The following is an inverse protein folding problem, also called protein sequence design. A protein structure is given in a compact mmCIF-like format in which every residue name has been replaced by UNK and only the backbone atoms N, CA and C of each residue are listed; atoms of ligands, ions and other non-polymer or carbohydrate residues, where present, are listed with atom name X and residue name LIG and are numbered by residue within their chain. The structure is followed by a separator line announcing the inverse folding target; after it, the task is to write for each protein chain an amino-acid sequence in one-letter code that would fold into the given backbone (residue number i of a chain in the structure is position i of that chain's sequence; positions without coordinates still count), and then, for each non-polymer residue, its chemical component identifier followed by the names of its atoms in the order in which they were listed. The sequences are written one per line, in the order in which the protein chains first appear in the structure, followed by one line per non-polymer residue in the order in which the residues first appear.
data_IF_973291762436
#
_entry.id   IF_973291762436
#
_cell.length_a   1.000
_cell.length_b   1.000
_cell.length_c   1.000
_cell.angle_alpha   90.00
_cell.angle_beta   90.00
_cell.angle_gamma   90.00
#
_symmetry.space_group_name_H-M   'P 1'
#
loop_
_entity.id
_entity.type
_entity.pdbx_description
1 polymer ?
#
# COMPACT_ATOMS: atom_id res chain seq x y z
N UNK A 1 -20.91 8.90 2.96
CA UNK A 1 -21.45 8.07 1.88
C UNK A 1 -20.74 7.83 0.53
N UNK A 2 -19.25 7.63 0.37
CA UNK A 2 -19.04 6.45 -1.17
C UNK A 2 -17.87 5.88 -0.61
N UNK A 3 -17.49 5.21 0.24
CA UNK A 3 -15.89 4.39 0.52
C UNK A 3 -16.66 3.11 -0.32
N UNK A 4 -16.80 3.07 -1.53
CA UNK A 4 -17.29 1.63 -2.53
C UNK A 4 -17.07 1.83 -4.18
N UNK A 5 -14.87 1.27 -4.49
CA UNK A 5 -14.79 1.87 -5.49
C UNK A 5 -13.02 1.13 -4.74
N UNK A 6 -12.30 0.29 -4.10
CA UNK A 6 -10.93 0.38 -3.94
C UNK A 6 -10.70 -1.23 -3.86
N UNK A 7 -11.37 -2.39 -5.02
CA UNK A 7 -10.70 -3.67 -4.97
C UNK A 7 -10.28 -3.75 -6.37
N UNK A 8 -9.06 -3.21 -6.50
CA UNK A 8 -8.22 -4.11 -7.53
C UNK A 8 -6.83 -2.98 -7.42
N UNK A 9 -6.60 -1.92 -7.05
CA UNK A 9 -5.57 -1.29 -6.67
C UNK A 9 -4.82 -1.61 -5.46
N UNK A 10 -3.61 -2.18 -5.32
CA UNK A 10 -2.93 -2.18 -4.52
C UNK A 10 -2.02 -0.69 -4.08
N UNK A 11 -2.65 -0.49 -2.56
CA UNK A 11 -2.18 1.28 -1.94
C UNK A 11 -0.89 1.35 -2.34
N UNK A 12 0.20 0.77 -2.26
CA UNK A 12 1.13 1.14 -3.19
C UNK A 12 1.77 1.18 -4.67
N UNK A 13 0.18 1.49 -5.65
CA UNK A 13 0.34 1.28 -6.92
C UNK A 13 -0.61 2.71 -7.29
N UNK A 14 -1.61 3.03 -5.92
CA UNK A 14 -1.86 4.05 -5.57
C UNK A 14 -1.29 5.61 -5.34
N UNK A 15 -0.14 4.89 -3.94
CA UNK A 15 0.73 5.81 -3.77
C UNK A 15 1.38 6.50 -4.61
N UNK A 16 1.93 5.50 -5.48
CA UNK A 16 2.60 5.71 -7.03
C UNK A 16 1.86 6.29 -8.38
N UNK A 17 0.55 6.45 -8.25
CA UNK A 17 -0.46 7.32 -9.10
C UNK A 17 -0.38 8.60 -8.73
N UNK A 18 -0.30 9.01 -7.44
CA UNK A 18 -0.55 9.85 -6.45
C UNK A 18 0.77 10.33 -7.59
N UNK A 19 1.85 10.18 -6.56
CA UNK A 19 3.46 11.09 -6.58
C UNK A 19 3.45 11.62 -8.21
N UNK A 20 2.89 10.52 -8.84
CA UNK A 20 3.35 11.05 -10.30
C UNK A 20 2.38 12.03 -11.21
N UNK A 21 1.14 11.63 -10.73
CA UNK A 21 0.16 13.47 -10.74
C UNK A 21 0.57 14.19 -10.27
N UNK A 22 1.09 14.60 -9.22
CA UNK A 22 1.62 16.18 -8.78
C UNK A 22 3.11 16.01 -8.97
N UNK A 23 3.83 15.17 -9.84
CA UNK A 23 5.13 15.19 -10.20
C UNK A 23 6.08 15.20 -10.04
N UNK A 24 5.76 14.61 -8.66
CA UNK A 24 7.03 14.30 -7.48
C UNK A 24 7.12 12.95 -7.72
N UNK A 25 7.24 11.95 -8.20
CA UNK A 25 7.54 10.09 -8.21
C UNK A 25 8.98 10.50 -9.20
N UNK A 26 9.76 9.72 -8.67
CA UNK A 26 11.07 9.61 -9.37
C UNK A 26 10.53 8.97 -10.90
N UNK A 27 11.53 9.03 -12.14
CA UNK A 27 11.57 9.08 -13.71
C UNK A 27 11.04 7.75 -13.53
N UNK A 28 11.52 6.14 -12.90
CA UNK A 28 11.45 4.95 -13.35
C UNK A 28 9.74 4.64 -12.87
N UNK A 29 9.15 5.20 -11.99
CA UNK A 29 7.74 5.03 -11.29
C UNK A 29 7.16 5.80 -12.30
N UNK A 30 7.42 7.00 -13.05
CA UNK A 30 5.90 7.53 -14.17
C UNK A 30 6.51 6.48 -15.17
N UNK A 31 7.46 5.96 -15.47
CA UNK A 31 7.74 5.24 -16.62
C UNK A 31 6.72 3.84 -15.98
N UNK A 32 6.94 3.32 -15.33
CA UNK A 32 6.07 2.06 -14.66
C UNK A 32 4.82 2.82 -14.82
N UNK A 33 3.76 3.61 -13.98
CA UNK A 33 2.86 3.85 -13.64
C UNK A 33 2.21 3.90 -15.44
N UNK A 34 2.98 4.71 -16.42
CA UNK A 34 2.42 5.23 -17.62
C UNK A 34 2.56 3.63 -18.48
N UNK A 35 3.53 2.77 -18.46
CA UNK A 35 3.23 1.56 -18.61
C UNK A 35 1.89 0.49 -18.18
N UNK A 36 1.41 0.64 -17.18
CA UNK A 36 0.11 0.10 -16.06
C UNK A 36 -1.08 0.90 -17.12
N UNK A 37 -0.93 1.95 -17.37
CA UNK A 37 -2.10 3.01 -17.55
C UNK A 37 -2.57 2.27 -19.40
N UNK A 38 -1.60 1.71 -19.76
CA UNK A 38 -1.99 1.30 -21.17
C UNK A 38 -2.51 -0.15 -21.25
N UNK A 39 -2.30 -0.78 -19.88
CA UNK A 39 -2.81 -2.51 -19.52
C UNK A 39 -4.26 -2.34 -19.07
N UNK A 40 -4.19 -1.10 -18.06
CA UNK A 40 -5.99 -1.21 -17.38
C UNK A 40 -6.05 0.53 -17.32
N UNK A 41 -6.96 0.38 -17.86
CA UNK A 41 -7.85 1.63 -17.98
C UNK A 41 -8.57 2.48 -16.68
N UNK A 42 -8.70 1.25 -15.51
CA UNK A 42 -8.87 2.17 -14.59
C UNK A 42 -8.08 2.58 -14.05
N UNK A 43 -6.58 2.30 -13.61
CA UNK A 43 -5.47 3.51 -13.09
C UNK A 43 -5.29 4.02 -14.22
N UNK A 44 -5.25 4.36 -15.35
CA UNK A 44 -5.36 5.47 -16.37
C UNK A 44 -6.40 6.75 -15.95
N UNK A 45 -7.83 5.86 -15.30
CA UNK A 45 -8.79 6.85 -15.13
C UNK A 45 -8.78 7.73 -13.75
N UNK A 46 -7.88 6.86 -12.92
CA UNK A 46 -7.15 7.66 -11.36
C UNK A 46 -6.51 8.57 -11.85
N UNK A 47 -5.56 8.61 -12.14
CA UNK A 47 -4.19 8.78 -12.67
C UNK A 47 -4.67 10.71 -13.37
N UNK A 48 -5.78 10.31 -14.05
CA UNK A 48 -6.29 11.81 -14.86
C UNK A 48 -6.91 12.49 -13.62
N UNK A 49 -7.72 11.90 -12.57
CA UNK A 49 -8.66 12.60 -11.81
C UNK A 49 -7.76 13.46 -10.51
N UNK A 50 -6.79 12.43 -10.32
CA UNK A 50 -5.47 13.27 -9.53
C UNK A 50 -4.79 14.36 -10.47
N UNK A 51 -4.45 14.28 -11.38
CA UNK A 51 -3.69 15.45 -12.50
C UNK A 51 -4.69 16.02 -12.51
N UNK A 52 -5.95 16.18 -12.52
CA UNK A 52 -7.11 17.32 -12.41
C UNK A 52 -7.23 18.43 -11.02
N UNK A 53 -7.33 17.23 -10.37
CA UNK A 53 -6.89 17.65 -8.55
C UNK A 53 -5.65 18.59 -8.95
N UNK A 54 -4.44 17.79 -8.71
CA UNK A 54 -3.10 18.53 -8.68
C UNK A 54 -3.44 19.93 -9.41
N UNK A 55 -4.02 19.62 -11.17
CA UNK A 55 -3.91 20.85 -11.52
C UNK A 55 -4.85 21.86 -10.64
N UNK A 56 -6.03 21.91 -10.49
CA UNK A 56 -6.66 23.05 -9.53
C UNK A 56 -6.01 23.20 -8.56
N UNK A 57 -5.52 22.47 -7.31
CA UNK A 57 -5.20 22.81 -6.36
C UNK A 57 -3.95 23.77 -5.98
N UNK A 58 -2.66 24.09 -7.71
CA UNK A 58 -1.62 24.74 -8.13
C UNK A 58 -2.57 26.15 -8.22
N UNK A 59 -3.98 26.13 -8.60
CA UNK A 59 -4.22 27.15 -9.03
C UNK A 59 -5.13 27.87 -7.80
N UNK A 60 -4.60 27.61 -6.35
CA UNK A 60 -5.38 27.95 -5.43
C UNK A 60 -4.13 29.19 -5.39
N UNK A 61 -4.63 30.69 -5.02
CA UNK A 61 -3.67 31.81 -4.75
C UNK A 61 -2.92 31.62 -3.42
N UNK A 62 -1.68 31.96 -3.68
CA UNK A 62 -0.69 31.92 -2.43
C UNK A 62 -1.13 33.05 -1.80
N UNK A 63 -1.41 32.71 -0.43
CA UNK A 63 -1.97 33.57 0.48
C UNK A 63 -0.73 34.32 1.15
N UNK A 64 -0.27 35.57 0.62
CA UNK A 64 1.58 35.84 1.24
C UNK A 64 1.34 36.07 2.70
N UNK A 65 2.34 35.50 3.56
CA UNK A 65 2.42 34.95 4.59
C UNK A 65 2.93 36.76 5.38
N UNK A 66 2.30 37.02 6.66
CA UNK A 66 2.76 37.81 7.40
C UNK A 66 4.10 38.24 7.37
N UNK A 67 4.47 39.60 7.19
CA UNK A 67 5.47 39.87 6.99
C UNK A 67 6.48 39.72 9.21
N UNK A 68 5.22 39.82 9.89
CA UNK A 68 5.73 39.79 11.34
C UNK A 68 6.49 37.44 11.26
N UNK A 69 5.97 37.38 10.44
CA UNK A 69 6.53 35.63 10.55
C UNK A 69 7.91 35.51 10.08
N UNK A 70 8.06 36.29 9.18
CA UNK A 70 9.18 36.28 8.10
C UNK A 70 10.32 36.62 9.01
N UNK A 71 9.95 37.85 9.26
CA UNK A 71 10.93 38.37 10.34
C UNK A 71 11.20 37.53 11.38
N UNK A 72 11.20 37.23 11.87
CA UNK A 72 10.64 35.74 12.93
C UNK A 72 11.44 34.52 12.87
N UNK A 73 11.69 34.55 11.63
CA UNK A 73 12.30 33.44 10.81
C UNK A 73 13.84 33.82 10.28
N UNK A 74 13.82 34.67 9.86
CA UNK A 74 14.95 35.71 9.14
C UNK A 74 16.09 35.06 10.43
N UNK A 75 15.45 35.86 11.66
CA UNK A 75 16.45 36.51 13.03
C UNK A 75 16.98 35.31 13.67
N UNK A 76 16.58 33.92 13.57
CA UNK A 76 16.71 32.84 13.76
C UNK A 76 17.76 32.04 12.73
N UNK A 77 17.44 32.14 11.23
CA UNK A 77 17.88 31.58 10.30
C UNK A 77 19.49 32.21 9.52
N UNK A 78 19.65 33.10 9.93
CA UNK A 78 21.10 34.15 9.25
C UNK A 78 21.74 33.12 9.12
N UNK A 79 22.35 31.61 8.57
CA UNK A 79 23.35 31.44 7.94
C UNK A 79 23.44 31.70 6.38
N UNK A 80 24.35 32.23 5.90
CA UNK A 80 24.26 32.07 4.31
C UNK A 80 25.03 30.94 3.93
N UNK A 81 24.19 30.16 2.64
CA UNK A 81 24.98 28.92 2.34
C UNK A 81 26.23 29.92 1.53
N UNK A 82 27.42 29.87 2.21
CA UNK A 82 28.02 29.91 1.51
C UNK A 82 28.87 28.38 0.70
N UNK A 83 28.85 28.65 -0.79
CA UNK A 83 29.06 27.47 -1.18
C UNK A 83 30.47 26.89 -0.97
N UNK A 84 30.69 25.79 -0.34
CA UNK A 84 31.40 24.85 0.22
C UNK A 84 32.30 24.38 -0.97
N UNK A 85 33.75 24.86 -1.25
CA UNK A 85 34.62 24.55 -2.16
C UNK A 85 35.83 23.68 -1.27
N UNK A 86 35.53 22.23 -0.92
CA UNK A 86 36.06 21.42 -0.02
C UNK A 86 37.22 21.01 -0.90
N UNK A 87 38.61 21.23 -0.39
CA UNK A 87 39.81 21.45 -0.97
C UNK A 87 39.60 20.01 -0.72
N UNK A 88 40.93 19.51 -2.18
CA UNK A 88 40.51 17.97 -2.52
C UNK A 88 41.28 16.92 -1.05
N UNK A 89 41.82 17.50 -0.41
CA UNK A 89 42.30 16.35 0.77
C UNK A 89 41.29 16.50 1.86
N UNK A 90 40.27 17.71 2.12
CA UNK A 90 39.53 17.45 3.16
C UNK A 90 38.58 16.08 2.39
N UNK A 91 38.20 16.16 1.13
CA UNK A 91 37.42 15.55 0.03
C UNK A 91 38.14 13.47 0.27
N UNK A 92 39.23 13.89 0.52
CA UNK A 92 40.31 12.11 0.89
C UNK A 92 39.76 11.83 2.01
N UNK A 93 40.43 12.83 3.16
CA UNK A 93 39.35 12.77 4.55
C UNK A 93 38.82 11.85 4.89
N UNK A 94 37.42 12.66 4.16
CA UNK A 94 36.04 12.43 4.75
C UNK A 94 35.98 11.04 3.83
N UNK A 95 36.27 10.52 2.81
CA UNK A 95 35.98 9.38 1.82
C UNK A 95 36.57 7.98 3.00
N UNK A 96 37.78 8.69 3.23
CA UNK A 96 38.92 7.19 4.30
C UNK A 96 38.02 6.95 5.57
N UNK A 97 37.46 8.05 6.17
CA UNK A 97 36.73 8.02 7.57
C UNK A 97 35.24 7.00 6.88
N UNK A 98 34.69 7.66 6.15
CA UNK A 98 33.32 6.79 5.57
C UNK A 98 33.44 5.36 4.73
N UNK A 99 34.75 5.04 4.20
CA UNK A 99 35.16 3.91 4.30
C UNK A 99 35.95 2.87 5.56
N UNK A 100 36.60 3.51 6.12
CA UNK A 100 36.69 3.25 7.33
C UNK A 100 35.71 2.24 8.75
N UNK A 101 34.54 3.40 8.43
CA UNK A 101 33.37 2.75 9.12
C UNK A 101 32.92 2.03 8.53
N UNK A 102 32.45 2.10 7.47
CA UNK A 102 31.76 0.74 6.70
C UNK A 102 32.55 -0.54 6.87
N UNK A 103 33.96 -0.61 6.83
CA UNK A 103 34.35 -1.77 7.19
C UNK A 103 34.42 -2.30 8.23
N UNK A 104 34.26 -1.50 9.55
CA UNK A 104 34.11 -1.47 10.74
C UNK A 104 33.22 -2.16 11.21
N UNK A 105 32.02 -1.68 10.92
CA UNK A 105 30.52 -2.58 10.76
C UNK A 105 30.64 -3.71 10.23
N UNK A 106 30.84 -3.71 9.21
CA UNK A 106 30.88 -5.33 8.42
C UNK A 106 32.03 -6.06 9.16
N UNK A 107 32.49 -5.63 9.81
CA UNK A 107 33.41 -6.96 10.66
C UNK A 107 33.28 -7.14 11.61
N UNK A 108 32.56 -5.86 12.60
CA UNK A 108 31.50 -6.25 13.89
C UNK A 108 30.06 -6.34 13.81
N UNK A 109 29.38 -6.85 12.64
CA UNK A 109 28.24 -7.60 12.69
C UNK A 109 28.11 -8.68 13.80
N UNK A 110 27.86 -8.10 15.02
CA UNK A 110 27.46 -9.15 16.17
C UNK A 110 26.63 -10.00 15.40
N UNK A 111 27.05 -11.18 15.71
CA UNK A 111 26.21 -12.67 15.40
C UNK A 111 25.12 -12.32 16.57
N UNK A 112 23.79 -12.40 15.62
CA UNK A 112 22.67 -11.84 16.38
C UNK A 112 22.42 -13.14 17.18
N UNK A 113 22.71 -12.38 18.46
CA UNK A 113 21.96 -13.06 20.24
C UNK A 113 20.96 -13.94 19.41
N UNK A 114 20.84 -15.53 19.81
CA UNK A 114 19.46 -16.08 19.31
C UNK A 114 18.89 -15.31 20.56
N UNK A 115 17.32 -15.09 19.65
CA UNK A 115 16.42 -14.11 20.78
C UNK A 115 15.65 -15.68 21.34
N UNK A 116 15.98 -15.51 22.94
CA UNK A 116 15.34 -16.10 23.63
C UNK A 116 13.98 -15.97 24.31
N UNK A 117 13.14 -16.33 23.67
CA UNK A 117 11.54 -15.94 24.23
C UNK A 117 11.36 -15.75 25.54
N UNK A 118 10.89 -15.32 26.13
CA UNK A 118 9.96 -15.25 27.45
C UNK A 118 8.91 -16.14 27.07
N UNK A 119 8.68 -16.81 28.65
CA UNK A 119 7.89 -17.45 28.84
C UNK A 119 6.21 -17.00 28.48
N UNK A 120 5.94 -15.46 28.87
CA UNK A 120 5.01 -14.31 28.64
C UNK A 120 4.76 -14.38 27.46
N UNK A 121 5.93 -14.25 26.53
CA UNK A 121 5.60 -14.33 24.88
C UNK A 121 5.12 -15.49 24.41
N UNK A 122 5.47 -16.43 24.90
CA UNK A 122 5.25 -17.75 24.08
C UNK A 122 3.87 -17.77 24.49
N UNK A 123 2.98 -17.67 25.45
CA UNK A 123 2.25 -17.62 26.00
C UNK A 123 0.76 -17.03 25.31
N UNK A 124 1.15 -15.85 25.56
CA UNK A 124 0.88 -14.88 24.30
C UNK A 124 0.61 -15.03 22.89
N UNK A 125 1.58 -16.02 22.06
CA UNK A 125 1.50 -16.71 21.04
C UNK A 125 0.96 -17.51 20.98
N UNK A 126 0.19 -18.64 21.97
CA UNK A 126 -0.25 -19.49 21.72
C UNK A 126 -1.94 -19.26 21.92
N UNK A 127 -2.06 -18.15 22.76
CA UNK A 127 -3.25 -17.60 22.88
C UNK A 127 -3.71 -16.94 21.70
N UNK A 128 -2.97 -16.14 20.73
CA UNK A 128 -3.10 -15.75 20.05
C UNK A 128 -3.77 -16.89 18.77
N UNK A 129 -2.62 -17.69 18.68
CA UNK A 129 -2.87 -18.55 17.62
C UNK A 129 -4.24 -19.79 17.55
N UNK A 130 -5.06 -19.98 18.94
CA UNK A 130 -5.92 -20.36 19.35
C UNK A 130 -7.11 -19.71 19.07
N UNK A 131 -6.76 -18.53 19.45
CA UNK A 131 -7.84 -17.31 18.58
C UNK A 131 -8.11 -17.89 17.50
N UNK A 132 -7.27 -16.87 16.79
CA UNK A 132 -7.20 -17.26 15.38
C UNK A 132 -7.57 -18.60 14.34
N UNK A 133 -7.15 -19.75 15.24
CA UNK A 133 -8.02 -20.98 14.80
C UNK A 133 -9.34 -21.27 15.30
N UNK A 134 -9.99 -20.56 16.00
CA UNK A 134 -11.18 -20.36 16.42
C UNK A 134 -12.03 -19.49 15.88
N UNK A 135 -11.91 -18.51 15.74
CA UNK A 135 -12.54 -17.47 14.36
C UNK A 135 -11.92 -18.04 12.97
N UNK A 136 -11.19 -19.38 12.46
CA UNK A 136 -11.12 -19.69 11.51
C UNK A 136 -12.10 -20.89 11.14
N UNK A 137 -12.44 -21.44 12.63
CA UNK A 137 -13.50 -23.02 12.39
C UNK A 137 -15.05 -22.22 12.47
N UNK A 138 -15.01 -20.81 13.53
CA UNK A 138 -16.41 -20.37 12.64
C UNK A 138 -16.74 -20.13 11.27
N UNK A 139 -15.50 -19.28 10.60
CA UNK A 139 -15.89 -19.20 9.50
C UNK A 139 -16.38 -20.21 8.46
N UNK A 140 -15.37 -21.57 8.50
CA UNK A 140 -15.52 -22.34 7.64
C UNK A 140 -17.19 -23.41 8.33
N UNK A 141 -17.72 -23.38 9.32
CA UNK A 141 -18.56 -24.06 10.24
C UNK A 141 -19.69 -23.15 9.09
N UNK A 142 -19.97 -21.86 9.38
CA UNK A 142 -21.02 -20.79 9.00
C UNK A 142 -21.01 -20.72 7.03
N UNK A 143 -19.89 -20.72 6.69
CA UNK A 143 -19.43 -20.93 5.29
C UNK A 143 -20.51 -22.47 4.96
N UNK A 144 -20.20 -23.81 5.43
CA UNK A 144 -20.29 -25.41 4.85
C UNK A 144 -21.93 -25.17 5.20
N UNK A 145 -22.30 -24.57 6.51
CA UNK A 145 -24.15 -24.41 6.87
C UNK A 145 -24.52 -23.72 5.35
N UNK A 146 -24.10 -22.45 4.69
CA UNK A 146 -24.76 -21.52 4.15
C UNK A 146 -24.58 -22.51 3.03
N UNK A 147 -23.44 -23.36 2.53
CA UNK A 147 -23.43 -23.94 1.00
C UNK A 147 -24.39 -25.40 1.05
N UNK A 148 -24.49 -25.84 2.03
CA UNK A 148 -25.20 -26.81 2.59
C UNK A 148 -26.66 -26.89 2.98
N UNK A 149 -27.34 -25.22 3.30
CA UNK A 149 -28.94 -25.33 3.54
C UNK A 149 -29.15 -24.45 2.83
N UNK A 150 -28.64 -23.15 2.43
CA UNK A 150 -28.80 -22.39 1.23
C UNK A 150 -28.57 -22.67 -0.13
N UNK A 151 -27.10 -22.70 -0.82
CA UNK A 151 -26.60 -22.51 -1.87
C UNK A 151 -27.34 -23.52 -2.77
N UNK A 152 -27.01 -25.18 -1.85
CA UNK A 152 -27.07 -26.57 -2.85
C UNK A 152 -28.29 -26.41 -2.87
N UNK A 153 -29.00 -26.10 -2.20
CA UNK A 153 -30.52 -26.97 -1.99
C UNK A 153 -31.23 -25.44 -3.21
N UNK A 154 -31.57 -24.44 -2.63
CA UNK A 154 -32.25 -23.54 -3.34
C UNK A 154 -31.47 -22.69 -5.11
N UNK A 155 -30.27 -23.06 -4.65
CA UNK A 155 -29.39 -22.48 -5.95
C UNK A 155 -29.06 -23.24 -7.40
N UNK A 156 -29.03 -24.12 -6.61
CA UNK A 156 -28.59 -25.49 -7.85
C UNK A 156 -29.79 -26.75 -7.44
N UNK A 157 -30.04 -27.13 -6.44
CA UNK A 157 -30.90 -28.43 -6.43
C UNK A 157 -32.78 -28.14 -7.27
N UNK A 158 -33.22 -26.81 -6.72
CA UNK A 158 -34.18 -26.40 -7.15
C UNK A 158 -34.42 -26.31 -8.34
N UNK A 159 -33.08 -25.59 -9.01
CA UNK A 159 -33.48 -24.98 -10.64
C UNK A 159 -32.83 -26.18 -11.25
N UNK A 160 -32.50 -27.25 -11.08
CA UNK A 160 -32.63 -28.65 -11.75
C UNK A 160 -33.82 -29.71 -11.52
N UNK A 161 -33.91 -29.39 -10.62
CA UNK A 161 -35.25 -29.98 -10.47
C UNK A 161 -36.52 -29.50 -11.15
N UNK A 162 -36.57 -28.11 -11.28
CA UNK A 162 -37.24 -27.12 -12.17
C UNK A 162 -37.24 -28.09 -13.57
N UNK A 163 -35.59 -27.93 -14.26
CA UNK A 163 -35.10 -28.43 -15.68
C UNK A 163 -35.72 -29.39 -16.05
N UNK A 164 -35.26 -30.86 -14.81
CA UNK A 164 -35.71 -32.38 -15.39
C UNK A 164 -37.36 -32.38 -14.92
N UNK A 165 -38.34 -31.64 -14.85
CA UNK A 165 -39.14 -31.10 -14.18
C UNK A 165 -39.87 -31.29 -16.23
N UNK A 166 -39.61 -29.64 -16.44
CA UNK A 166 -39.74 -29.09 -17.56
C UNK A 166 -39.49 -30.42 -18.73
N UNK A 167 -38.18 -30.99 -18.94
CA UNK A 167 -38.00 -32.02 -19.42
C UNK A 167 -38.76 -33.55 -19.52
N UNK A 168 -39.05 -33.70 -18.47
CA UNK A 168 -40.06 -35.02 -18.22
C UNK A 168 -41.81 -34.77 -18.76
N UNK A 169 -42.57 -33.12 -18.45
CA UNK A 169 -43.47 -32.79 -18.95
C UNK A 169 -43.37 -33.04 -21.21
N UNK A 170 -42.59 -32.37 -21.35
CA UNK A 170 -42.10 -32.25 -22.81
C UNK A 170 -42.31 -33.99 -23.53
N UNK A 171 -41.93 -35.10 -22.36
CA UNK A 171 -41.07 -35.82 -23.03
C UNK A 171 -42.62 -37.00 -23.31
N UNK A 172 -42.83 -36.91 -21.70
CA UNK A 172 -44.11 -37.98 -21.47
C UNK A 172 -45.64 -37.48 -21.92
N UNK A 173 -45.30 -36.32 -22.18
CA UNK A 173 -46.51 -35.10 -22.97
C UNK A 173 -47.84 -35.27 -21.51
N UNK A 174 -48.38 -34.28 -21.82
CA UNK A 174 -49.48 -33.38 -20.87
C UNK A 174 -50.50 -34.23 -21.88
#
# INVERSE_FOLDING_TARGET
MQDKKLNNIDEEILDKIIAVAYKDAPVTDRIRIYLLTKKNPEVKKILNEYRQTAGNVKKIPLEECPDSVIKSLETKTGKENKSFIIKPAYAFAITVLVLSTLVFVLLNQNKEKEQVYSKAEIENAELQVKTSLAILNKVFKKTENLIREDILPKRVGKPVHKSLSIINEVLIGG
#
